data_IF_263274827077
#
_entry.id   IF_263274827077
#
_cell.length_a   1.000
_cell.length_b   1.000
_cell.length_c   1.000
_cell.angle_alpha   90.00
_cell.angle_beta   90.00
_cell.angle_gamma   90.00
#
_symmetry.space_group_name_H-M   'P 1'
#
loop_
_entity.id
_entity.type
_entity.pdbx_description
1 polymer ?
#
# COMPACT_ATOMS: atom_id res chain seq x y z
N UNK A 1 4.71 -15.79 51.53
CA UNK A 1 3.63 -16.18 50.02
C UNK A 1 2.87 -14.57 49.50
N UNK A 2 3.27 -13.74 48.74
CA UNK A 2 2.34 -12.55 48.99
C UNK A 2 1.13 -13.06 47.46
N UNK A 3 0.03 -12.83 47.84
CA UNK A 3 -0.86 -12.35 47.12
C UNK A 3 -0.85 -11.57 45.62
N UNK A 4 -0.41 -12.37 44.38
CA UNK A 4 0.05 -11.55 43.36
C UNK A 4 -0.65 -10.46 42.90
N UNK A 5 -0.01 -9.55 42.97
CA UNK A 5 -0.58 -7.88 42.54
C UNK A 5 -2.33 -7.67 41.64
N UNK A 6 -2.09 -8.88 40.93
CA UNK A 6 -2.58 -9.67 40.01
C UNK A 6 -4.29 -8.91 40.69
N UNK A 7 -4.62 -9.11 42.22
CA UNK A 7 -5.94 -9.11 42.60
C UNK A 7 -6.27 -7.61 42.76
N UNK A 8 -5.47 -6.72 43.48
CA UNK A 8 -5.32 -5.52 43.14
C UNK A 8 -6.07 -4.23 42.30
N UNK A 9 -5.22 -4.57 41.25
CA UNK A 9 -5.71 -3.69 39.86
C UNK A 9 -7.26 -4.39 39.60
N UNK A 10 -7.48 -5.78 39.18
CA UNK A 10 -8.93 -6.57 39.33
C UNK A 10 -10.44 -5.81 39.93
N UNK A 11 -9.76 -5.67 41.41
CA UNK A 11 -11.05 -5.36 41.94
C UNK A 11 -11.12 -3.56 41.96
N UNK A 12 -9.91 -2.85 41.82
CA UNK A 12 -9.99 -1.26 41.38
C UNK A 12 -10.81 -1.19 39.58
N UNK A 13 -10.22 -2.16 39.08
CA UNK A 13 -11.04 -2.70 37.38
C UNK A 13 -12.60 -2.39 37.71
N UNK A 14 -12.77 -3.64 39.06
CA UNK A 14 -14.36 -4.02 38.62
C UNK A 14 -15.17 -2.95 39.63
N UNK A 15 -14.73 -2.16 40.26
CA UNK A 15 -14.74 -1.09 41.37
C UNK A 15 -15.40 0.20 40.54
N UNK A 16 -14.06 0.53 39.40
CA UNK A 16 -14.42 1.59 38.51
C UNK A 16 -15.74 1.43 37.69
N UNK A 17 -15.65 -0.31 36.72
CA UNK A 17 -16.61 -0.15 36.14
C UNK A 17 -18.06 0.06 36.90
N UNK A 18 -17.74 -0.58 37.96
CA UNK A 18 -19.40 -0.80 38.22
C UNK A 18 -19.94 1.16 38.63
N UNK A 19 -18.98 1.88 39.33
CA UNK A 19 -18.94 3.22 39.55
C UNK A 19 -19.39 3.54 38.41
N UNK A 20 -18.81 3.86 36.91
CA UNK A 20 -19.16 4.29 35.72
C UNK A 20 -20.26 3.88 35.31
N UNK A 21 -21.06 2.90 35.14
CA UNK A 21 -22.06 1.95 34.30
C UNK A 21 -23.51 1.91 35.31
N UNK A 22 -23.30 2.36 36.74
CA UNK A 22 -24.44 2.52 37.56
C UNK A 22 -25.83 3.08 37.09
N UNK A 23 -25.35 4.36 36.05
CA UNK A 23 -26.63 4.86 35.55
C UNK A 23 -26.43 5.80 34.46
N UNK A 24 -25.30 4.89 33.97
CA UNK A 24 -24.98 4.77 32.18
C UNK A 24 -26.27 4.30 31.27
N UNK A 25 -26.89 5.60 30.45
CA UNK A 25 -27.75 4.95 29.88
C UNK A 25 -27.43 5.34 28.47
N UNK A 26 -26.98 3.81 27.90
CA UNK A 26 -26.22 3.90 26.40
C UNK A 26 -27.35 4.53 25.05
N UNK A 27 -28.38 4.44 25.59
CA UNK A 27 -29.31 5.11 24.61
C UNK A 27 -29.69 6.75 24.05
N UNK A 28 -28.81 7.24 25.27
CA UNK A 28 -29.02 9.16 25.61
C UNK A 28 -27.30 9.21 25.09
N UNK A 29 -27.69 10.22 24.44
CA UNK A 29 -26.36 10.93 23.70
C UNK A 29 -25.60 11.37 25.04
N UNK A 30 -24.48 11.09 25.45
CA UNK A 30 -23.12 11.44 26.86
C UNK A 30 -22.97 12.97 26.89
N UNK A 31 -24.14 13.73 26.46
CA UNK A 31 -23.72 15.11 26.80
C UNK A 31 -23.81 15.79 28.31
N UNK A 32 -22.78 16.91 28.85
CA UNK A 32 -23.52 17.51 30.22
C UNK A 32 -24.29 18.80 29.85
N UNK A 33 -24.36 18.96 28.65
CA UNK A 33 -25.05 20.11 27.76
C UNK A 33 -26.04 20.04 27.03
N UNK A 34 -26.85 20.04 26.62
CA UNK A 34 -28.07 20.24 25.38
C UNK A 34 -27.39 20.73 24.26
N UNK A 35 -26.51 21.50 24.29
CA UNK A 35 -26.06 22.59 23.26
C UNK A 35 -24.53 22.42 22.65
N UNK A 36 -24.12 20.86 23.66
CA UNK A 36 -23.15 20.43 23.19
C UNK A 36 -23.12 19.49 22.00
N UNK A 37 -21.91 19.62 21.25
CA UNK A 37 -21.57 18.60 19.80
C UNK A 37 -20.85 17.58 20.34
N UNK A 38 -20.68 16.33 19.70
CA UNK A 38 -19.60 15.01 19.76
C UNK A 38 -19.22 15.46 18.91
N UNK A 39 -17.65 15.47 18.83
CA UNK A 39 -17.13 15.09 17.62
C UNK A 39 -16.44 13.94 17.33
N UNK A 40 -16.92 13.12 16.48
CA UNK A 40 -16.62 11.93 16.22
C UNK A 40 -15.77 11.72 15.51
N UNK A 41 -14.13 11.24 15.59
CA UNK A 41 -13.47 11.52 14.35
C UNK A 41 -13.01 10.16 14.08
N UNK A 42 -13.27 9.93 12.50
CA UNK A 42 -13.49 8.51 11.34
C UNK A 42 -12.24 8.41 11.03
N UNK A 43 -11.56 7.24 11.10
CA UNK A 43 -10.45 6.77 10.62
C UNK A 43 -10.82 5.46 9.18
N UNK A 44 -10.39 5.69 8.08
CA UNK A 44 -10.85 4.25 6.96
C UNK A 44 -9.49 4.23 6.66
N UNK A 45 -9.20 2.64 6.88
CA UNK A 45 -7.80 2.23 6.31
C UNK A 45 -8.57 1.23 5.55
N UNK A 46 -7.98 0.51 4.38
CA UNK A 46 -7.92 -0.17 3.18
C UNK A 46 -7.25 -1.18 3.64
N UNK A 47 -7.51 -2.32 4.14
CA UNK A 47 -6.85 -3.63 4.36
C UNK A 47 -5.76 -4.41 3.20
N UNK A 48 -6.64 -4.31 2.16
CA UNK A 48 -5.85 -4.95 0.70
C UNK A 48 -6.73 -4.72 -0.26
N UNK A 49 -5.83 -4.38 -1.52
CA UNK A 49 -6.87 -4.26 -2.60
C UNK A 49 -7.21 -5.84 -3.29
N UNK A 50 -8.56 -5.85 -2.37
CA UNK A 50 -9.17 -7.65 -3.08
C UNK A 50 -9.55 -7.50 -4.20
N UNK A 51 -9.68 -7.66 -5.10
CA UNK A 51 -9.59 -8.26 -6.59
C UNK A 51 -10.79 -7.83 -7.24
N UNK A 52 -10.32 -7.23 -8.28
CA UNK A 52 -11.33 -6.70 -9.45
C UNK A 52 -12.21 -7.59 -10.31
N UNK A 53 -13.60 -7.86 -9.99
CA UNK A 53 -13.66 -8.57 -10.65
C UNK A 53 -14.50 -7.61 -11.98
N UNK A 54 -13.81 -7.78 -13.36
CA UNK A 54 -14.06 -7.28 -14.31
C UNK A 54 -15.14 -7.66 -14.88
N UNK A 55 -15.72 -8.97 -15.03
CA UNK A 55 -16.61 -9.98 -16.07
C UNK A 55 -18.26 -9.42 -14.99
N UNK A 56 -18.30 -9.36 -13.34
CA UNK A 56 -19.10 -8.94 -12.96
C UNK A 56 -19.37 -7.41 -12.56
N UNK A 57 -18.54 -6.74 -13.11
CA UNK A 57 -18.53 -5.17 -12.64
C UNK A 57 -18.08 -4.87 -11.19
N UNK A 58 -17.98 -6.20 -10.55
CA UNK A 58 -17.79 -5.38 -8.95
C UNK A 58 -16.23 -5.48 -8.72
N UNK A 59 -16.24 -4.27 -7.67
CA UNK A 59 -15.21 -3.97 -6.85
C UNK A 59 -15.21 -4.47 -5.50
N UNK A 60 -14.74 -5.21 -4.78
CA UNK A 60 -14.70 -5.92 -3.41
C UNK A 60 -13.51 -5.30 -2.51
N UNK A 61 -13.71 -4.18 -1.39
CA UNK A 61 -12.82 -4.03 -0.99
C UNK A 61 -12.61 -4.33 0.58
N UNK A 62 -11.56 -4.48 1.38
CA UNK A 62 -12.45 -4.49 3.12
C UNK A 62 -11.47 -3.48 3.54
N UNK A 63 -12.70 -2.86 4.33
CA UNK A 63 -12.02 -1.46 5.18
C UNK A 63 -12.25 -1.89 6.36
N UNK A 64 -11.28 -1.30 7.29
CA UNK A 64 -11.34 -1.15 8.23
C UNK A 64 -12.12 -0.07 8.46
N UNK A 65 -12.73 0.39 9.87
CA UNK A 65 -13.48 1.80 10.33
C UNK A 65 -12.93 2.04 11.66
N UNK A 66 -12.21 2.68 12.16
CA UNK A 66 -11.58 3.51 13.37
C UNK A 66 -12.95 4.45 13.35
N UNK A 67 -13.35 4.36 14.93
CA UNK A 67 -14.23 5.67 15.38
C UNK A 67 -13.48 6.15 16.93
N UNK A 68 -13.61 7.00 16.90
CA UNK A 68 -12.83 7.84 18.21
C UNK A 68 -13.76 9.12 18.70
N UNK A 69 -14.21 8.92 20.01
CA UNK A 69 -15.16 10.07 20.18
C UNK A 69 -14.73 10.35 22.02
N UNK A 70 -15.38 11.04 22.38
CA UNK A 70 -15.09 11.76 24.27
C UNK A 70 -16.52 11.43 24.55
N UNK A 71 -16.59 10.63 25.86
CA UNK A 71 -18.09 10.38 25.68
C UNK A 71 -17.68 11.46 27.78
N UNK A 72 -18.69 12.12 28.03
CA UNK A 72 -18.27 13.13 29.31
C UNK A 72 -18.98 12.19 30.40
N UNK A 73 -20.08 11.29 30.44
CA UNK A 73 -20.12 10.70 31.48
C UNK A 73 -19.00 9.51 31.93
N UNK A 74 -18.20 9.08 31.41
CA UNK A 74 -17.24 8.08 31.18
C UNK A 74 -16.09 9.15 31.58
N UNK A 75 -15.92 9.04 32.75
CA UNK A 75 -14.48 10.18 33.18
C UNK A 75 -14.53 9.83 34.75
N UNK A 76 -13.19 9.48 35.43
CA UNK A 76 -12.52 9.29 37.03
C UNK A 76 -11.41 9.68 36.88
N UNK A 77 -11.09 10.01 37.92
CA UNK A 77 -9.69 10.21 38.53
C UNK A 77 -9.14 8.77 38.82
N UNK A 78 -7.65 8.71 38.03
CA UNK A 78 -6.69 7.88 38.10
C UNK A 78 -5.86 7.23 39.44
N UNK A 79 -6.46 8.22 40.34
CA UNK A 79 -5.74 8.46 41.49
C UNK A 79 -6.64 7.17 42.59
N UNK A 80 -7.87 7.94 42.25
CA UNK A 80 -9.12 7.36 42.98
C UNK A 80 -8.64 5.37 42.89
N UNK A 81 -8.24 4.80 41.50
CA UNK A 81 -7.94 3.75 41.71
C UNK A 81 -6.90 3.22 40.61
N UNK A 82 -6.25 3.34 41.73
CA UNK A 82 -4.86 2.53 41.30
C UNK A 82 -3.92 2.99 40.02
N UNK A 83 -4.29 4.21 39.45
CA UNK A 83 -3.32 4.56 37.89
C UNK A 83 -4.23 4.51 37.15
N UNK A 84 -5.81 3.15 37.10
CA UNK A 84 -6.30 3.13 35.69
C UNK A 84 -6.61 4.21 35.23
N UNK A 85 -6.02 4.63 33.89
CA UNK A 85 -6.18 5.16 32.84
C UNK A 85 -7.04 4.93 31.32
N UNK A 86 -6.79 3.22 31.51
CA UNK A 86 -7.36 2.60 30.51
C UNK A 86 -8.26 1.75 30.90
N UNK A 87 -9.25 1.57 30.82
CA UNK A 87 -9.95 0.04 30.91
C UNK A 87 -10.98 -0.57 29.47
N UNK A 88 -11.22 -1.72 29.29
CA UNK A 88 -11.96 -2.32 28.23
C UNK A 88 -12.82 -2.67 28.00
N UNK A 89 -14.19 -2.18 27.61
CA UNK A 89 -15.65 -2.34 27.41
C UNK A 89 -16.12 -2.29 26.14
N UNK A 90 -17.16 -3.81 26.74
CA UNK A 90 -17.58 -4.32 25.07
C UNK A 90 -18.56 -2.94 24.80
N UNK A 91 -18.45 -3.13 23.19
CA UNK A 91 -18.77 -1.66 22.39
C UNK A 91 -20.70 -1.93 22.72
N UNK A 92 -21.47 -3.24 23.44
CA UNK A 92 -23.07 -3.31 23.22
C UNK A 92 -23.36 -2.58 24.58
N UNK A 93 -22.53 -2.08 25.76
CA UNK A 93 -22.79 -1.71 26.90
C UNK A 93 -22.47 0.00 26.81
N UNK A 94 -21.89 0.78 25.69
CA UNK A 94 -21.24 2.32 26.04
C UNK A 94 -22.35 2.89 24.66
N UNK A 95 -22.97 3.79 24.70
CA UNK A 95 -23.36 4.82 23.48
C UNK A 95 -22.72 4.62 22.79
N UNK A 96 -23.19 4.49 21.54
CA UNK A 96 -22.71 4.36 20.24
C UNK A 96 -22.95 5.43 19.64
N UNK A 97 -22.19 6.28 18.52
CA UNK A 97 -22.87 7.33 17.62
C UNK A 97 -23.66 6.69 16.45
N UNK A 98 -24.48 7.01 16.11
CA UNK A 98 -25.20 6.53 15.01
C UNK A 98 -24.46 7.20 13.71
N UNK A 99 -23.95 6.74 12.83
CA UNK A 99 -23.06 6.74 11.79
C UNK A 99 -24.19 7.07 10.96
N UNK A 100 -24.49 8.19 10.54
CA UNK A 100 -25.33 9.05 9.09
C UNK A 100 -24.47 8.48 8.17
N UNK A 101 -25.57 7.68 7.46
CA UNK A 101 -25.26 6.85 6.22
C UNK A 101 -24.31 7.77 5.34
N UNK A 102 -25.17 8.78 4.93
CA UNK A 102 -24.90 9.97 3.78
C UNK A 102 -22.81 10.43 4.53
N UNK A 103 -22.41 10.35 5.30
CA UNK A 103 -21.09 10.75 5.34
C UNK A 103 -19.77 9.86 5.26
N UNK A 104 -20.95 8.36 5.30
CA UNK A 104 -19.99 6.94 5.27
C UNK A 104 -20.07 7.02 3.49
N UNK A 105 -21.23 7.13 3.32
CA UNK A 105 -20.77 6.86 1.79
C UNK A 105 -20.10 8.16 0.59
N UNK A 106 -20.23 8.88 1.03
CA UNK A 106 -19.09 10.00 0.83
C UNK A 106 -17.55 9.34 0.87
N UNK A 107 -17.37 9.14 1.88
CA UNK A 107 -16.08 8.38 1.96
C UNK A 107 -15.86 7.15 1.65
N UNK A 108 -16.78 6.37 1.12
CA UNK A 108 -16.64 5.24 0.44
C UNK A 108 -16.51 5.35 -0.90
N UNK A 109 -17.07 6.53 -1.40
CA UNK A 109 -17.04 6.53 -2.39
C UNK A 109 -15.60 6.96 -3.11
N UNK A 110 -15.40 8.45 -2.01
CA UNK A 110 -13.70 8.41 -2.34
C UNK A 110 -12.75 7.67 -2.27
N UNK A 111 -12.85 6.48 -1.63
CA UNK A 111 -11.95 5.58 -1.45
C UNK A 111 -12.00 4.38 -2.66
N UNK A 112 -13.01 4.50 -3.63
CA UNK A 112 -13.92 4.07 -4.65
C UNK A 112 -12.73 4.72 -5.34
N UNK A 113 -13.31 6.03 -5.57
CA UNK A 113 -12.32 6.09 -6.89
C UNK A 113 -11.03 6.09 -6.56
N UNK A 114 -10.19 6.62 -5.82
CA UNK A 114 -8.77 6.59 -5.52
C UNK A 114 -8.80 5.08 -6.03
N UNK A 115 -9.18 3.98 -5.52
CA UNK A 115 -8.81 2.28 -5.76
C UNK A 115 -9.21 1.91 -7.22
N UNK A 116 -9.49 2.94 -7.84
CA UNK A 116 -10.55 2.58 -9.83
C UNK A 116 -9.29 3.81 -10.15
N UNK A 117 -9.23 4.63 -9.40
CA UNK A 117 -7.40 4.95 -10.11
C UNK A 117 -6.23 4.52 -10.27
N UNK A 118 -5.82 4.09 -9.59
CA UNK A 118 -4.88 3.20 -8.80
C UNK A 118 -4.75 1.98 -9.72
N UNK A 119 -5.57 1.23 -9.64
CA UNK A 119 -5.68 -0.26 -10.98
C UNK A 119 -5.80 0.35 -12.49
N UNK A 120 -6.49 1.43 -12.62
CA UNK A 120 -6.42 1.66 -13.79
C UNK A 120 -4.86 2.35 -14.26
N UNK A 121 -4.37 2.93 -13.34
CA UNK A 121 -3.17 3.57 -13.41
C UNK A 121 -1.97 2.46 -13.69
N UNK A 122 -1.97 1.28 -12.62
CA UNK A 122 -1.54 -0.07 -12.73
C UNK A 122 -1.17 -0.72 -14.42
N UNK A 123 -2.30 -0.73 -14.73
CA UNK A 123 -2.64 -1.37 -16.44
C UNK A 123 -1.83 -1.03 -17.09
N UNK A 124 -2.25 0.76 -17.32
CA UNK A 124 -1.57 1.43 -17.98
C UNK A 124 -0.06 1.56 -17.83
N UNK A 125 0.34 1.68 -16.93
CA UNK A 125 2.08 1.29 -16.01
C UNK A 125 2.54 -0.12 -17.10
N UNK A 126 2.15 -0.61 -16.69
CA UNK A 126 2.71 -2.51 -17.18
C UNK A 126 2.57 -2.49 -18.65
N UNK A 127 1.94 -1.94 -19.12
CA UNK A 127 2.00 -1.52 -20.89
C UNK A 127 2.70 -1.20 -21.43
N UNK A 128 2.86 0.26 -20.72
CA UNK A 128 4.47 1.20 -20.85
C UNK A 128 5.50 0.79 -20.06
N UNK A 129 5.37 -0.25 -19.33
CA UNK A 129 6.85 -1.00 -19.09
C UNK A 129 7.68 -2.23 -20.09
N UNK A 130 6.31 -2.71 -20.67
CA UNK A 130 6.19 -3.60 -21.57
C UNK A 130 7.12 -2.77 -22.80
N UNK A 131 6.33 -2.11 -23.51
CA UNK A 131 7.14 -1.06 -24.71
C UNK A 131 8.27 -0.80 -24.58
N UNK A 132 8.36 -0.62 -23.29
CA UNK A 132 10.21 0.34 -22.69
C UNK A 132 10.99 -1.13 -22.90
N UNK A 133 10.69 -2.08 -22.09
CA UNK A 133 11.72 -3.34 -22.47
C UNK A 133 11.68 -3.47 -23.46
N UNK A 134 10.75 -3.55 -24.72
CA UNK A 134 10.67 -3.75 -25.92
C UNK A 134 11.73 -3.16 -26.91
N UNK A 135 11.85 -1.68 -26.21
CA UNK A 135 12.37 -0.39 -27.32
C UNK A 135 13.95 -0.75 -26.69
N UNK A 136 14.39 -0.96 -25.51
CA UNK A 136 15.47 -1.08 -25.11
C UNK A 136 16.28 -2.22 -25.48
N UNK A 137 15.36 -3.47 -25.75
CA UNK A 137 16.20 -4.45 -26.83
C UNK A 137 16.46 -4.31 -28.14
N UNK A 138 15.61 -3.24 -29.02
CA UNK A 138 15.39 -3.13 -29.82
C UNK A 138 16.96 -2.34 -30.30
N UNK A 139 16.79 -1.19 -29.20
CA UNK A 139 18.39 -0.41 -29.75
C UNK A 139 19.34 -1.63 -29.93
N UNK A 140 19.68 -2.35 -28.80
CA UNK A 140 20.68 -3.14 -28.89
C UNK A 140 20.96 -3.61 -30.07
N UNK A 141 19.90 -4.57 -30.34
CA UNK A 141 19.49 -5.42 -31.74
C UNK A 141 20.15 -4.44 -32.93
N UNK A 142 19.85 -3.21 -33.41
CA UNK A 142 20.11 -2.39 -34.52
C UNK A 142 21.44 -1.95 -34.06
N UNK A 143 22.06 -1.59 -33.44
CA UNK A 143 23.54 -1.41 -33.16
C UNK A 143 24.40 -2.50 -33.41
N UNK A 144 23.99 -3.74 -33.09
CA UNK A 144 24.75 -5.09 -33.64
C UNK A 144 24.85 -5.38 -34.76
N UNK A 145 23.19 -5.22 -35.39
CA UNK A 145 23.25 -5.09 -37.04
C UNK A 145 24.42 -3.84 -37.59
N UNK A 146 24.25 -2.94 -37.15
CA UNK A 146 24.94 -2.03 -38.59
C UNK A 146 26.62 -2.55 -37.86
N UNK A 147 27.05 -2.89 -36.99
CA UNK A 147 28.48 -2.86 -36.29
C UNK A 147 29.00 -4.10 -37.54
N UNK A 148 27.95 -5.10 -37.43
CA UNK A 148 28.31 -6.33 -38.19
C UNK A 148 28.48 -6.10 -39.62
N UNK A 149 27.62 -5.23 -40.11
CA UNK A 149 27.76 -4.17 -41.62
C UNK A 149 28.97 -3.41 -41.78
N UNK A 150 29.09 -2.76 -41.08
CA UNK A 150 30.33 -2.12 -41.19
C UNK A 150 31.84 -2.55 -40.55
N UNK A 151 31.74 -3.69 -40.42
CA UNK A 151 32.89 -4.77 -40.08
C UNK A 151 33.23 -5.63 -41.67
N UNK A 152 32.09 -5.89 -42.10
CA UNK A 152 31.81 -6.84 -43.07
C UNK A 152 32.56 -6.05 -44.19
N UNK A 153 31.62 -4.54 -44.49
CA UNK A 153 31.82 -3.43 -45.53
C UNK A 153 33.04 -2.89 -45.85
N UNK A 154 34.15 -3.04 -43.87
CA UNK A 154 35.49 -2.80 -44.05
C UNK A 154 36.08 -3.96 -43.74
N UNK A 155 36.05 -4.74 -44.26
CA UNK A 155 36.83 -6.57 -44.40
C UNK A 155 37.05 -6.34 -46.10
N UNK A 156 35.73 -6.30 -46.39
CA UNK A 156 35.39 -6.59 -48.27
C UNK A 156 36.27 -5.00 -49.09
N UNK A 157 36.41 -4.25 -48.23
CA UNK A 157 37.70 -2.90 -48.86
C UNK A 157 39.15 -3.46 -48.71
N UNK A 158 39.39 -3.80 -47.56
CA UNK A 158 40.65 -4.01 -47.23
C UNK A 158 41.53 -6.00 -47.97
N UNK A 159 40.44 -6.57 -47.84
CA UNK A 159 40.58 -8.20 -48.78
C UNK A 159 41.59 -7.79 -49.66
N UNK A 160 41.20 -7.21 -50.89
CA UNK A 160 42.39 -6.91 -52.08
C UNK A 160 43.60 -6.09 -51.81
N UNK A 161 43.28 -5.27 -51.03
CA UNK A 161 44.62 -4.64 -50.76
C UNK A 161 45.72 -5.15 -49.59
N UNK A 162 45.06 -5.74 -48.62
CA UNK A 162 45.96 -7.20 -48.24
C UNK A 162 46.49 -8.00 -49.08
N UNK A 163 45.79 -8.55 -49.91
CA UNK A 163 46.28 -9.44 -50.56
C UNK A 163 47.26 -9.21 -51.81
N UNK A 164 47.29 -8.05 -52.12
CA UNK A 164 48.49 -7.24 -52.95
C UNK A 164 49.73 -6.72 -52.17
N UNK A 165 49.24 -6.55 -50.88
CA UNK A 165 50.17 -6.13 -50.17
C UNK A 165 51.11 -7.63 -49.37
N UNK A 166 50.57 -8.83 -49.44
CA UNK A 166 51.11 -10.22 -49.16
C UNK A 166 52.16 -10.71 -50.14
N UNK A 167 51.46 -10.57 -51.82
CA UNK A 167 52.47 -10.58 -52.67
C UNK A 167 53.24 -9.97 -53.13
N UNK A 168 53.13 -8.87 -52.51
CA UNK A 168 54.62 -8.21 -52.80
C UNK A 168 55.90 -8.60 -51.59
N UNK A 169 55.39 -9.14 -49.92
CA UNK A 169 56.25 -9.42 -48.77
C UNK A 169 56.49 -10.73 -49.16
N UNK A 170 55.83 -11.90 -49.79
CA UNK A 170 56.29 -12.93 -50.09
C UNK A 170 56.86 -13.64 -51.27
N UNK A 171 57.76 -13.43 -51.98
CA UNK A 171 57.94 -13.60 -53.17
C UNK A 171 58.07 -15.40 -53.37
N UNK A 172 57.18 -15.75 -54.28
CA UNK A 172 57.44 -16.96 -54.63
C UNK A 172 58.80 -17.45 -55.06
N UNK A 173 59.40 -18.60 -54.48
CA UNK A 173 60.53 -18.79 -54.82
C UNK A 173 60.09 -20.44 -55.19
N UNK A 174 58.95 -20.32 -56.03
CA UNK A 174 59.05 -21.52 -57.40
C UNK A 174 60.43 -21.53 -58.10
N UNK A 175 60.97 -22.23 -57.88
CA UNK A 175 62.34 -22.61 -58.70
C UNK A 175 62.57 -22.38 -59.90
N UNK A 176 63.48 -22.17 -60.57
CA UNK A 176 64.25 -22.69 -61.90
C UNK A 176 64.72 -23.23 -61.23
N UNK A 177 64.36 -24.67 -61.89
CA UNK A 177 65.38 -25.87 -62.57
C UNK A 177 64.77 -26.18 -63.87
N UNK A 178 65.28 -25.74 -65.16
CA UNK A 178 65.75 -26.21 -66.18
C UNK A 178 65.85 -25.00 -67.53
#
# INVERSE_FOLDING_TARGET
MGVPKLSAFAKAEDKLFKYLFVNYQKWVRPVEYLNQTISVKFGLAISQLVDVDEKNQRMTTNVWMKQEWTDRKLRWNPDDYQGLTVIRVPSNRIWLPDVVLHNLQAALDSIRYITMHVVKENEVREVVQDWKCVAQVLDRVFLWAFLVVAILGSALLFIPVIYKWASIIVPNHAGSTL
#
